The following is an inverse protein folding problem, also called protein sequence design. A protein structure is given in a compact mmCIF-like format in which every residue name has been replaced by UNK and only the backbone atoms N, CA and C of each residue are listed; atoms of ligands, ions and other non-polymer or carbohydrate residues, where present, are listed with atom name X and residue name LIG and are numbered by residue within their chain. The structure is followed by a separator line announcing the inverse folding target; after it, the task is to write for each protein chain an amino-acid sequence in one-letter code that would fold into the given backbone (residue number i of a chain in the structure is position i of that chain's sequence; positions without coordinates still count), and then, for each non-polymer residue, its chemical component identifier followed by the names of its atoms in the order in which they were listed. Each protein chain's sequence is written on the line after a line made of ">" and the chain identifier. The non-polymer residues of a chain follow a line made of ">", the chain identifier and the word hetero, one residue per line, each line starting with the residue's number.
data_IF_015000604215
#
_entry.id   IF_015000604215
#
_cell.length_a   1.000
_cell.length_b   1.000
_cell.length_c   1.000
_cell.angle_alpha   90.00
_cell.angle_beta   90.00
_cell.angle_gamma   90.00
#
_symmetry.space_group_name_H-M   'P 1'
#
loop_
_entity.id
_entity.type
_entity.pdbx_description
1 polymer ?
#
# COMPACT_ATOMS: atom_id res chain seq x y z
N UNK A 1 4.04 13.64 0.02
CA UNK A 1 4.01 12.91 1.47
C UNK A 1 3.57 11.34 1.87
N UNK A 2 3.26 10.90 0.38
CA UNK A 2 3.47 9.36 0.60
C UNK A 2 4.68 8.69 -0.57
N UNK A 3 4.73 9.69 -1.09
CA UNK A 3 6.13 9.08 -2.46
C UNK A 3 7.46 8.81 -2.01
N UNK A 4 7.63 9.19 -0.90
CA UNK A 4 8.67 8.35 -0.48
C UNK A 4 8.82 6.60 0.16
N UNK A 5 7.45 6.49 0.73
CA UNK A 5 7.16 5.38 1.18
C UNK A 5 7.31 4.29 -0.04
N UNK A 6 5.78 4.65 -1.25
CA UNK A 6 5.92 4.22 -2.54
C UNK A 6 7.41 4.36 -3.09
N UNK A 7 8.15 4.97 -3.34
CA UNK A 7 9.51 4.65 -4.02
C UNK A 7 10.41 3.89 -3.19
N UNK A 8 10.73 4.11 -2.20
CA UNK A 8 11.17 3.20 -1.27
C UNK A 8 11.22 1.93 -1.31
N UNK A 9 10.24 1.20 -1.66
CA UNK A 9 9.39 0.08 -1.21
C UNK A 9 9.35 -0.16 -2.82
N UNK A 10 9.04 0.21 -3.90
CA UNK A 10 9.21 -0.09 -5.39
C UNK A 10 10.70 -0.14 -5.53
N UNK A 11 11.71 0.51 -4.89
CA UNK A 11 13.05 0.54 -5.19
C UNK A 11 13.69 -1.26 -4.67
N UNK A 12 12.97 -1.15 -3.48
CA UNK A 12 13.86 -2.68 -3.11
C UNK A 12 13.07 -3.58 -3.78
N UNK A 13 11.61 -3.64 -4.36
CA UNK A 13 11.02 -4.59 -5.31
C UNK A 13 11.67 -4.38 -6.23
N UNK A 14 12.15 -3.96 -7.12
CA UNK A 14 12.82 -3.61 -8.25
C UNK A 14 14.11 -4.39 -7.96
N UNK A 15 14.65 -4.18 -7.37
CA UNK A 15 16.32 -4.56 -7.01
C UNK A 15 16.24 -5.71 -6.79
N UNK A 16 15.43 -6.76 -5.71
CA UNK A 16 15.13 -8.02 -5.32
C UNK A 16 14.61 -8.51 -7.07
N UNK A 17 13.92 -8.27 -7.90
CA UNK A 17 13.69 -8.30 -9.17
C UNK A 17 12.67 -9.68 -9.20
N UNK A 18 11.93 -10.27 -7.93
CA UNK A 18 10.96 -11.20 -8.13
C UNK A 18 10.10 -10.87 -6.95
N UNK A 19 9.41 -9.45 -7.16
CA UNK A 19 8.25 -9.24 -6.41
C UNK A 19 7.14 -9.09 -7.12
N UNK A 20 5.44 -8.95 -6.33
CA UNK A 20 4.53 -8.73 -7.33
C UNK A 20 3.93 -7.84 -6.52
N UNK A 21 3.46 -6.70 -7.00
CA UNK A 21 3.04 -5.30 -6.49
C UNK A 21 1.02 -5.09 -6.34
N UNK A 22 0.51 -4.76 -4.99
CA UNK A 22 -0.83 -4.50 -5.15
C UNK A 22 -1.03 -3.29 -4.47
N UNK A 23 -0.46 -2.28 -5.00
CA UNK A 23 -1.07 -0.92 -5.04
C UNK A 23 -2.82 -0.42 -4.61
N UNK A 24 -2.64 0.30 -3.72
CA UNK A 24 -4.34 0.70 -3.63
C UNK A 24 -4.24 2.53 -4.18
N UNK A 25 -5.49 2.84 -4.13
CA UNK A 25 -5.93 4.15 -5.28
C UNK A 25 -4.95 5.52 -4.73
N UNK A 26 -4.25 5.23 -3.71
CA UNK A 26 -3.19 6.76 -3.89
C UNK A 26 -1.92 6.49 -4.33
N UNK A 27 -1.37 5.34 -4.56
CA UNK A 27 -0.01 5.04 -5.23
C UNK A 27 -0.04 5.31 -6.51
N UNK A 28 -0.01 6.64 -6.77
CA UNK A 28 0.31 6.77 -8.11
C UNK A 28 1.61 7.47 -8.66
N UNK A 29 2.31 7.63 -7.24
CA UNK A 29 4.12 7.77 -7.33
C UNK A 29 4.31 6.03 -7.87
N UNK A 30 3.76 5.24 -7.10
CA UNK A 30 4.85 3.81 -7.30
C UNK A 30 4.37 3.92 -9.02
N UNK A 31 3.26 4.00 -9.28
CA UNK A 31 2.91 3.20 -11.01
C UNK A 31 3.58 3.98 -11.72
N UNK A 32 3.51 5.72 -11.29
CA UNK A 32 4.25 6.27 -12.71
C UNK A 32 5.91 5.79 -12.39
N UNK A 33 6.35 5.59 -11.21
CA UNK A 33 7.67 5.08 -11.42
C UNK A 33 7.79 3.57 -12.03
N UNK A 34 7.17 2.80 -11.97
CA UNK A 34 7.18 1.64 -12.56
C UNK A 34 6.78 2.41 -14.36
N UNK A 35 6.54 2.66 -14.52
CA UNK A 35 6.34 2.84 -16.29
C UNK A 35 5.20 3.77 -16.58
N UNK A 36 3.81 3.87 -15.62
CA UNK A 36 2.86 4.43 -16.25
C UNK A 36 2.72 6.45 -16.44
N UNK A 37 2.82 6.40 -17.57
CA UNK A 37 3.04 7.39 -18.38
C UNK A 37 1.94 8.72 -17.85
N UNK A 38 2.79 10.06 -17.87
CA UNK A 38 1.43 11.21 -17.30
C UNK A 38 0.30 11.30 -18.31
N UNK A 39 0.57 11.08 -19.45
CA UNK A 39 -0.22 10.50 -20.64
C UNK A 39 -1.44 9.59 -20.13
N UNK A 40 -1.00 8.25 -20.05
CA UNK A 40 -2.07 7.86 -19.69
C UNK A 40 -2.75 7.37 -18.45
N UNK A 41 -2.34 8.50 -17.53
CA UNK A 41 -2.88 9.33 -16.39
C UNK A 41 -4.19 10.23 -16.53
N UNK A 42 -3.65 10.92 -17.15
CA UNK A 42 -4.44 11.73 -18.03
C UNK A 42 -5.94 10.91 -19.05
N UNK A 43 -5.85 10.26 -20.00
CA UNK A 43 -6.86 9.23 -20.58
C UNK A 43 -7.28 8.78 -19.88
N UNK A 44 -6.76 7.82 -18.78
CA UNK A 44 -7.77 7.12 -17.66
C UNK A 44 -8.55 8.02 -16.83
N UNK A 45 -8.34 8.97 -16.49
CA UNK A 45 -9.10 10.42 -15.55
C UNK A 45 -10.28 11.02 -16.37
N UNK A 46 -9.71 11.09 -17.83
CA UNK A 46 -10.87 11.55 -18.66
C UNK A 46 -11.57 10.73 -19.80
N UNK A 47 -11.13 9.14 -19.20
CA UNK A 47 -12.34 8.15 -19.64
C UNK A 47 -12.00 8.03 -21.64
N UNK A 48 -10.79 8.79 -21.90
CA UNK A 48 -10.74 8.66 -23.30
C UNK A 48 -9.96 7.16 -23.76
N UNK A 49 -10.33 7.06 -25.26
CA UNK A 49 -9.24 5.80 -25.95
C UNK A 49 -8.23 5.79 -26.27
N UNK A 50 -7.55 4.86 -25.88
CA UNK A 50 -6.16 4.71 -25.17
C UNK A 50 -5.75 4.87 -23.76
N UNK A 51 -6.10 4.59 -23.42
CA UNK A 51 -6.25 4.37 -21.67
C UNK A 51 -5.92 2.91 -21.39
N UNK A 52 -4.65 2.69 -20.70
CA UNK A 52 -4.24 1.34 -20.63
C UNK A 52 -4.74 0.29 -19.87
N UNK A 53 -5.44 0.40 -18.73
CA UNK A 53 -6.48 -0.47 -18.22
C UNK A 53 -7.65 -1.30 -18.57
N UNK A 54 -8.65 -0.23 -18.17
CA UNK A 54 -10.19 -0.78 -18.82
C UNK A 54 -11.02 -0.28 -19.62
N UNK A 55 -10.67 0.71 -20.46
CA UNK A 55 -11.31 1.55 -21.70
C UNK A 55 -12.40 1.74 -20.66
N UNK A 56 -12.63 2.40 -19.86
CA UNK A 56 -13.45 3.53 -19.01
C UNK A 56 -14.66 2.23 -18.00
N UNK A 57 -14.46 1.26 -17.98
CA UNK A 57 -15.02 0.12 -17.72
C UNK A 57 -15.35 0.35 -16.13
N UNK A 58 -14.12 0.95 -15.25
CA UNK A 58 -13.92 0.35 -14.13
C UNK A 58 -13.46 2.30 -13.58
N UNK A 59 -12.98 2.39 -11.99
CA UNK A 59 -12.12 3.47 -12.03
C UNK A 59 -11.34 3.95 -12.67
N UNK A 60 -10.49 5.22 -13.00
CA UNK A 60 -9.57 5.74 -13.49
C UNK A 60 -8.34 4.57 -12.63
N UNK A 61 -7.27 4.54 -13.18
CA UNK A 61 -6.09 3.56 -12.99
C UNK A 61 -6.20 2.32 -12.28
N UNK A 62 -7.30 1.75 -12.39
CA UNK A 62 -7.04 0.25 -12.09
C UNK A 62 -7.15 -0.56 -12.94
N UNK A 63 -6.38 -1.88 -12.85
CA UNK A 63 -6.50 -2.93 -13.66
C UNK A 63 -4.91 -3.44 -13.36
N UNK A 64 -4.39 -4.46 -14.39
CA UNK A 64 -3.20 -5.09 -13.96
C UNK A 64 -2.28 -4.59 -15.35
N UNK A 65 -1.13 -4.51 -14.68
CA UNK A 65 0.12 -3.81 -15.53
C UNK A 65 0.85 -5.29 -15.21
N UNK A 66 0.66 -6.17 -16.11
CA UNK A 66 1.34 -7.52 -15.78
C UNK A 66 2.75 -7.43 -16.37
N UNK A 67 3.65 -6.73 -17.07
CA UNK A 67 4.97 -6.48 -17.65
C UNK A 67 5.47 -6.01 -16.54
N UNK A 68 5.16 -4.76 -16.05
CA UNK A 68 5.63 -4.15 -14.62
C UNK A 68 5.24 -4.78 -13.23
N UNK A 69 4.87 -6.14 -13.13
CA UNK A 69 4.25 -6.84 -11.80
C UNK A 69 3.08 -5.94 -10.85
N UNK A 70 2.20 -5.21 -11.74
CA UNK A 70 1.59 -4.41 -10.69
C UNK A 70 0.02 -4.65 -11.15
N UNK A 71 -0.63 -5.20 -9.91
CA UNK A 71 -1.92 -5.53 -10.60
C UNK A 71 -3.05 -4.99 -8.71
N UNK A 72 -3.98 -3.36 -9.37
CA UNK A 72 -5.01 -3.08 -9.00
C UNK A 72 -6.04 -3.45 -9.33
N UNK A 73 -6.98 -3.77 -8.63
CA UNK A 73 -8.46 -4.47 -8.83
C UNK A 73 -9.25 -3.84 -8.56
N UNK A 74 -9.23 -3.08 -7.62
CA UNK A 74 -10.39 -2.54 -6.81
C UNK A 74 -9.81 -1.15 -5.98
N UNK A 75 -10.93 -0.12 -6.01
CA UNK A 75 -10.68 1.08 -5.14
C UNK A 75 -11.34 1.11 -3.68
N UNK A 76 -12.06 -0.60 -3.84
CA UNK A 76 -12.52 -0.91 -2.69
C UNK A 76 -11.85 -0.80 -1.68
N UNK A 77 -11.74 -0.29 -0.42
CA UNK A 77 -10.71 0.22 0.95
C UNK A 77 -10.47 -1.26 1.15
N UNK A 78 -9.45 -1.98 1.17
CA UNK A 78 -8.82 -3.02 1.43
C UNK A 78 -8.71 -4.32 0.40
N UNK A 79 -9.68 -4.75 -0.52
CA UNK A 79 -9.96 -5.52 -1.21
C UNK A 79 -8.77 -5.73 -1.70
N UNK A 80 -7.52 -5.46 -1.85
CA UNK A 80 -6.28 -5.82 -2.56
C UNK A 80 -5.90 -7.01 -1.99
N UNK A 81 -6.05 -6.49 -0.13
CA UNK A 81 -5.09 -7.77 0.65
C UNK A 81 -5.69 -9.19 0.46
N UNK A 82 -6.91 -9.46 0.21
CA UNK A 82 -7.01 -10.93 0.20
C UNK A 82 -6.97 -11.18 -1.28
N UNK A 83 -7.20 -10.85 -2.18
CA UNK A 83 -6.28 -10.42 -3.20
C UNK A 83 -4.68 -10.70 -3.44
N UNK A 84 -4.22 -10.61 -2.96
CA UNK A 84 -2.48 -10.26 -2.79
C UNK A 84 -2.27 -11.49 -2.02
N UNK A 85 -2.97 -12.12 -1.03
CA UNK A 85 -2.95 -13.28 -0.37
C UNK A 85 -2.84 -14.32 -0.94
N UNK A 86 -4.03 -14.27 -1.70
CA UNK A 86 -4.26 -15.35 -2.72
C UNK A 86 -3.21 -15.81 -3.71
N UNK A 87 -2.58 -14.59 -4.18
CA UNK A 87 -2.00 -14.74 -5.16
C UNK A 87 -0.44 -15.35 -4.51
N UNK A 88 -0.10 -14.57 -3.68
CA UNK A 88 0.97 -15.54 -2.69
C UNK A 88 0.64 -16.61 -2.43
N UNK A 89 -0.51 -17.34 -2.11
CA UNK A 89 -0.63 -18.71 -1.76
C UNK A 89 -0.27 -19.74 -3.36
N UNK A 90 -0.98 -18.94 -4.45
CA UNK A 90 -0.57 -19.41 -5.40
C UNK A 90 0.75 -19.80 -5.88
N UNK A 91 1.97 -18.61 -6.13
CA UNK A 91 3.05 -18.34 -6.13
C UNK A 91 3.67 -19.66 -5.40
N UNK A 92 3.08 -19.65 -4.27
CA UNK A 92 3.91 -20.73 -2.99
C UNK A 92 3.61 -22.10 -3.39
N UNK A 93 2.54 -22.37 -3.55
CA UNK A 93 2.10 -23.76 -4.76
C UNK A 93 2.85 -24.31 -5.47
N UNK A 94 2.94 -23.24 -6.59
CA UNK A 94 3.64 -23.85 -7.65
C UNK A 94 5.63 -23.71 -7.72
N UNK A 95 5.45 -23.51 -6.51
CA UNK A 95 6.95 -23.35 -6.06
C UNK A 95 8.28 -21.82 -6.57
N UNK A 96 7.16 -20.80 -7.03
CA UNK A 96 7.55 -19.53 -7.13
C UNK A 96 8.41 -18.84 -5.89
N UNK A 97 9.68 -18.16 -6.35
CA UNK A 97 10.21 -17.64 -4.95
C UNK A 97 9.48 -16.61 -5.23
N UNK A 98 8.87 -15.61 -5.48
CA UNK A 98 7.64 -14.44 -5.64
C UNK A 98 7.29 -13.81 -4.21
N UNK A 99 7.66 -12.64 -3.93
CA UNK A 99 6.88 -12.34 -2.53
C UNK A 99 6.25 -10.72 -2.98
N UNK A 100 5.14 -10.97 -2.27
CA UNK A 100 4.13 -10.30 -2.76
C UNK A 100 4.11 -8.76 -1.83
N UNK A 101 3.98 -7.47 -2.36
CA UNK A 101 3.54 -6.47 -1.53
C UNK A 101 2.64 -5.77 -1.81
N UNK A 102 2.16 -5.70 -1.08
CA UNK A 102 0.69 -5.41 -0.64
C UNK A 102 0.30 -3.55 -0.39
N UNK A 103 -0.36 -2.76 -0.56
CA UNK A 103 -0.36 -1.57 -0.10
C UNK A 103 -1.79 -1.13 0.55
N UNK A 104 -2.32 -0.50 1.50
CA UNK A 104 -3.21 0.13 2.41
C UNK A 104 -2.82 1.19 3.22
N UNK A 105 -3.86 1.97 3.34
CA UNK A 105 -3.78 2.99 4.23
C UNK A 105 -4.19 2.72 5.89
N UNK A 106 -4.25 3.66 6.61
CA UNK A 106 -4.87 3.27 8.00
C UNK A 106 -6.13 3.15 7.90
N UNK A 107 -7.01 3.45 7.71
CA UNK A 107 -8.15 3.34 7.84
C UNK A 107 -8.86 2.29 7.05
N UNK A 108 -7.71 1.42 5.89
CA UNK A 108 -8.83 -0.14 5.30
C UNK A 108 -8.32 -0.98 6.62
N UNK A 109 -7.48 -0.86 7.64
CA UNK A 109 -6.55 -1.59 8.66
C UNK A 109 -8.29 -1.55 9.11
N UNK A 110 -8.90 -1.21 9.34
CA UNK A 110 -10.43 -1.30 10.45
C UNK A 110 -11.48 -2.25 9.30
N UNK A 111 -11.19 -2.78 8.53
CA UNK A 111 -11.95 -3.33 7.64
C UNK A 111 -11.99 -5.10 7.93
N UNK A 112 -12.66 -6.02 7.72
CA UNK A 112 -12.95 -7.29 8.25
C UNK A 112 -11.51 -7.67 7.14
N UNK A 113 -12.01 -7.77 5.96
CA UNK A 113 -10.83 -8.23 4.92
C UNK A 113 -9.46 -7.68 5.64
N UNK A 114 -8.89 -6.86 5.74
CA UNK A 114 -7.20 -6.31 6.52
C UNK A 114 -7.30 -7.52 7.47
N UNK A 115 -8.17 -7.96 8.24
CA UNK A 115 -8.04 -9.36 9.68
C UNK A 115 -8.27 -10.51 8.79
N UNK A 116 -9.20 -10.69 8.13
CA UNK A 116 -9.16 -12.31 7.21
C UNK A 116 -7.63 -12.23 6.69
N UNK A 117 -7.07 -11.45 5.70
CA UNK A 117 -6.15 -11.30 4.73
C UNK A 117 -4.76 -11.61 5.78
N UNK A 118 -4.50 -11.07 6.74
CA UNK A 118 -3.45 -11.31 7.55
C UNK A 118 -3.43 -12.53 8.60
N UNK A 119 -4.59 -12.45 9.12
CA UNK A 119 -4.60 -14.28 9.37
C UNK A 119 -4.02 -15.34 8.77
N UNK A 120 -5.18 -15.46 7.72
CA UNK A 120 -4.89 -16.29 6.75
C UNK A 120 -3.43 -16.33 6.12
N UNK A 121 -2.50 -15.02 5.71
CA UNK A 121 -1.05 -15.38 5.21
C UNK A 121 -0.36 -15.86 6.50
N UNK A 122 -0.77 -15.38 8.22
CA UNK A 122 0.02 -15.35 9.09
C UNK A 122 -0.17 -17.23 9.36
N UNK A 123 -1.47 -17.90 9.12
CA UNK A 123 -1.66 -19.35 9.20
C UNK A 123 -0.83 -20.29 8.00
N UNK A 124 -0.63 -19.58 6.39
CA UNK A 124 0.06 -20.29 5.54
C UNK A 124 1.74 -19.73 5.53
N UNK A 125 2.22 -18.85 6.75
CA UNK A 125 3.28 -18.49 6.21
C UNK A 125 3.51 -18.03 4.58
N UNK A 126 2.92 -16.91 4.03
CA UNK A 126 2.64 -16.76 2.82
C UNK A 126 3.72 -15.48 2.87
N UNK A 127 4.55 -15.56 1.74
CA UNK A 127 5.68 -14.24 1.41
C UNK A 127 4.54 -13.01 1.02
N UNK A 128 4.60 -12.64 1.96
CA UNK A 128 3.33 -11.43 1.90
C UNK A 128 3.92 -10.24 2.74
N UNK A 129 4.28 -8.99 2.22
CA UNK A 129 4.43 -8.05 2.96
C UNK A 129 3.52 -6.91 2.90
N UNK A 130 2.38 -6.65 3.74
CA UNK A 130 1.57 -5.66 4.14
C UNK A 130 2.17 -4.36 4.74
N UNK A 131 1.85 -3.08 3.54
CA UNK A 131 2.38 -1.93 3.73
C UNK A 131 1.11 -1.14 3.95
N UNK A 132 1.28 -0.96 5.30
CA UNK A 132 0.56 0.38 6.02
C UNK A 132 0.92 1.57 5.50
N UNK A 133 0.30 2.63 4.60
CA UNK A 133 0.71 3.97 4.36
C UNK A 133 -0.42 4.66 5.59
N UNK A 134 0.02 5.02 6.83
CA UNK A 134 -0.78 5.67 7.90
C UNK A 134 -0.32 7.00 8.02
N UNK A 135 -1.66 7.44 7.17
CA UNK A 135 -1.74 9.06 7.37
C UNK A 135 -1.92 9.91 8.60
N UNK A 136 -2.83 8.81 9.58
CA UNK A 136 -3.25 9.24 10.51
C UNK A 136 -4.82 9.40 10.58
N UNK A 137 -5.37 9.28 8.95
CA UNK A 137 -6.37 10.25 9.25
C UNK A 137 -7.68 8.74 7.98
N UNK A 138 -8.93 8.65 8.30
CA UNK A 138 -9.31 7.64 7.76
C UNK A 138 -10.75 8.47 6.99
N UNK A 139 -10.26 9.09 5.74
CA UNK A 139 -11.17 10.36 5.18
C UNK A 139 -10.73 11.43 6.66
N UNK A 140 -12.12 11.50 7.37
CA UNK A 140 -11.87 12.69 8.44
C UNK A 140 -11.42 12.06 10.25
N UNK A 141 -11.73 10.28 10.24
CA UNK A 141 -11.59 10.34 11.22
C UNK A 141 -10.50 9.67 11.74
N UNK A 142 -9.45 10.48 13.23
CA UNK A 142 -8.03 10.35 13.35
C UNK A 142 -8.22 8.92 13.86
N UNK A 143 -6.89 8.60 13.76
CA UNK A 143 -6.43 6.78 13.90
C UNK A 143 -6.95 6.73 15.51
N UNK A 144 -6.53 7.55 16.36
CA UNK A 144 -7.46 7.19 17.85
C UNK A 144 -8.69 7.07 18.03
N UNK A 145 -9.71 7.33 17.05
CA UNK A 145 -10.95 6.61 16.96
C UNK A 145 -11.51 5.87 15.96
N UNK A 146 -10.36 5.13 15.42
CA UNK A 146 -10.05 3.80 14.16
C UNK A 146 -9.63 2.53 15.30
N UNK A 147 -8.44 3.10 16.48
CA UNK A 147 -8.07 1.88 16.83
C UNK A 147 -7.29 2.46 18.29
N UNK A 148 -7.27 1.40 19.04
CA UNK A 148 -6.89 1.58 20.50
C UNK A 148 -5.41 1.35 20.52
N UNK A 149 -4.22 1.52 19.65
CA UNK A 149 -3.05 1.37 19.44
C UNK A 149 -2.68 2.49 18.90
N UNK A 150 -1.22 2.81 19.77
CA UNK A 150 -0.62 3.94 19.19
C UNK A 150 -0.07 3.56 17.96
N UNK A 151 0.63 2.25 17.55
CA UNK A 151 1.16 1.77 16.36
C UNK A 151 -0.27 0.53 16.08
N UNK A 152 -0.15 0.67 14.66
CA UNK A 152 -0.74 -0.29 13.65
C UNK A 152 0.04 -1.64 13.83
N UNK A 153 1.40 -1.38 13.42
CA UNK A 153 2.27 -2.45 13.26
C UNK A 153 1.97 -3.37 14.62
N UNK A 154 1.57 -3.12 15.26
CA UNK A 154 1.69 -3.81 16.90
C UNK A 154 0.78 -4.80 16.46
N UNK A 155 -0.35 -4.71 15.66
CA UNK A 155 -1.46 -6.05 15.30
C UNK A 155 -0.91 -7.30 14.70
N UNK A 156 0.31 -7.16 13.98
CA UNK A 156 0.85 -8.33 13.17
C UNK A 156 1.33 -9.61 14.76
N UNK A 157 1.50 -8.87 15.70
CA UNK A 157 1.56 -10.19 16.96
C UNK A 157 0.47 -10.98 17.16
N UNK A 158 -0.87 -9.93 17.01
CA UNK A 158 -2.07 -11.23 16.82
C UNK A 158 -2.30 -12.39 15.72
N UNK A 159 -1.16 -12.00 14.86
CA UNK A 159 -1.25 -13.13 13.38
C UNK A 159 -0.09 -13.87 13.64
N UNK A 160 1.11 -13.65 14.33
CA UNK A 160 1.44 -14.54 14.88
C UNK A 160 2.86 -14.30 13.45
N UNK A 161 2.92 -13.46 13.26
CA UNK A 161 4.42 -12.39 12.95
C UNK A 161 4.63 -10.81 13.19
N UNK A 162 5.85 -10.84 12.69
CA UNK A 162 6.55 -9.24 12.54
C UNK A 162 5.78 -8.18 12.43
N UNK A 163 5.90 -7.03 12.82
CA UNK A 163 5.56 -5.73 12.32
C UNK A 163 6.02 -4.68 12.75
N UNK A 164 6.70 -3.56 12.17
CA UNK A 164 7.73 -2.54 12.12
C UNK A 164 7.10 -1.47 11.99
N UNK A 165 7.10 -0.04 12.53
CA UNK A 165 7.40 0.85 12.53
C UNK A 165 8.25 1.66 11.40
N UNK A 166 8.11 2.25 10.43
CA UNK A 166 8.88 3.25 9.33
C UNK A 166 8.98 4.64 9.28
N UNK A 167 9.42 5.50 9.45
CA UNK A 167 9.05 6.74 9.02
C UNK A 167 9.56 6.85 7.35
N UNK A 168 8.09 6.66 6.98
CA UNK A 168 7.75 6.83 5.65
C UNK A 168 7.41 8.20 4.77
N UNK A 169 7.98 8.88 5.47
CA UNK A 169 8.82 10.04 4.88
C UNK A 169 10.19 10.42 4.19
N UNK A 170 11.12 9.35 4.85
CA UNK A 170 12.15 8.97 4.78
C UNK A 170 12.11 7.85 3.24
N UNK A 171 12.99 7.79 1.95
CA UNK A 171 13.35 7.32 1.25
C UNK A 171 13.66 6.11 1.52
N UNK A 172 15.04 6.73 1.95
CA UNK A 172 16.27 5.42 2.00
C UNK A 172 15.61 4.70 3.94
N UNK A 173 15.21 4.97 4.29
CA UNK A 173 14.71 4.47 5.90
C UNK A 173 13.31 3.33 4.97
N UNK A 174 12.59 3.75 3.86
CA UNK A 174 11.55 2.64 3.69
C UNK A 174 11.86 1.65 2.90
N UNK A 175 12.91 2.23 1.93
CA UNK A 175 13.85 1.04 0.91
C UNK A 175 14.79 -0.09 1.83
N UNK A 176 15.14 0.14 2.91
CA UNK A 176 16.00 -0.61 3.61
C UNK A 176 15.00 -1.25 4.60
N UNK A 177 13.93 -1.09 4.71
CA UNK A 177 12.89 -1.21 5.46
C UNK A 177 12.37 -2.32 4.85
N UNK A 178 11.99 -1.91 3.26
CA UNK A 178 11.26 -3.07 2.55
C UNK A 178 12.50 -4.22 1.87
N UNK A 179 12.97 -3.75 1.96
CA UNK A 179 14.73 -4.69 1.14
C UNK A 179 14.69 -5.64 2.62
N UNK A 180 15.08 -5.23 3.40
CA UNK A 180 14.82 -6.61 4.82
C UNK A 180 13.94 -6.85 4.64
N UNK A 181 12.28 -6.72 4.84
CA UNK A 181 11.05 -7.31 5.05
C UNK A 181 10.76 -8.85 3.79
N UNK A 182 11.51 -8.23 2.65
CA UNK A 182 11.57 -8.89 1.58
C UNK A 182 12.67 -10.18 1.85
N UNK A 183 13.35 -9.97 2.09
CA UNK A 183 14.35 -11.25 2.37
C UNK A 183 13.42 -11.92 4.24
N UNK A 184 12.86 -11.43 4.72
CA UNK A 184 12.32 -11.91 5.68
C UNK A 184 11.34 -12.92 5.34
N UNK A 185 10.54 -12.16 4.66
CA UNK A 185 9.02 -12.88 3.99
C UNK A 185 9.26 -13.62 2.72
N UNK A 186 10.27 -13.98 2.62
CA UNK A 186 10.36 -15.35 1.30
C UNK A 186 11.21 -16.42 2.09
N UNK A 187 11.94 -16.29 3.42
CA UNK A 187 12.03 -17.20 4.49
C UNK A 187 11.29 -17.78 5.62
N UNK A 188 10.60 -16.76 6.22
CA UNK A 188 10.17 -17.06 7.61
C UNK A 188 8.33 -16.91 6.98
N UNK A 189 7.80 -15.91 6.04
CA UNK A 189 6.40 -15.76 6.05
C UNK A 189 6.21 -14.00 6.19
N UNK A 190 4.92 -13.70 6.33
CA UNK A 190 4.49 -12.24 6.19
C UNK A 190 4.96 -11.34 6.64
N UNK A 191 5.31 -9.91 6.65
CA UNK A 191 5.97 -8.95 7.53
C UNK A 191 4.47 -7.70 7.35
N UNK A 192 4.50 -6.94 8.23
CA UNK A 192 3.82 -6.03 8.33
C UNK A 192 4.44 -4.87 8.59
N UNK A 193 4.95 -3.67 7.46
CA UNK A 193 5.03 -2.55 8.00
C UNK A 193 4.35 -1.25 7.67
N UNK A 194 4.31 -0.73 8.85
CA UNK A 194 3.98 0.68 8.98
C UNK A 194 4.29 2.34 9.05
N UNK A 195 4.26 2.16 7.17
CA UNK A 195 4.91 3.53 7.24
C UNK A 195 4.56 4.85 7.30
N UNK A 196 4.50 5.42 8.59
CA UNK A 196 4.19 6.67 9.15
C UNK A 196 4.62 7.97 7.46
N UNK A 197 3.03 8.23 7.05
CA UNK A 197 3.20 9.21 6.15
C UNK A 197 2.59 10.74 6.33
N UNK A 198 2.29 11.39 5.23
CA UNK A 198 1.94 12.35 5.75
C UNK A 198 1.10 12.62 4.64
N UNK A 199 -0.64 12.94 4.18
CA UNK A 199 -1.49 13.45 3.55
C UNK A 199 -1.38 15.01 3.66
N UNK A 200 -0.95 15.36 2.32
CA UNK A 200 -0.63 16.73 2.65
C UNK A 200 -1.80 17.74 1.59
N UNK A 201 -2.73 16.81 0.90
CA UNK A 201 -4.06 17.61 0.54
C UNK A 201 -5.36 16.85 1.34
N UNK A 202 -6.24 17.83 0.88
CA UNK A 202 -8.15 16.82 1.29
C UNK A 202 -7.97 15.48 1.04
N UNK A 203 -8.73 14.56 1.46
CA UNK A 203 -9.04 13.68 0.78
C UNK A 203 -9.37 13.37 -0.40
N UNK A 204 -10.58 14.02 -0.96
CA UNK A 204 -10.98 14.51 -2.38
C UNK A 204 -11.20 15.31 -2.75
N UNK A 205 -11.32 16.34 -3.52
CA UNK A 205 -11.33 17.46 -4.76
C UNK A 205 -12.77 17.77 -4.07
N UNK A 206 -13.69 17.44 -3.04
CA UNK A 206 -14.79 17.98 -2.81
C UNK A 206 -14.64 17.77 -0.70
N UNK A 207 -13.58 17.17 -0.31
CA UNK A 207 -13.03 17.20 1.27
C UNK A 207 -12.45 18.57 1.69
N UNK A 208 -13.12 19.27 2.11
CA UNK A 208 -12.54 20.02 3.35
C UNK A 208 -11.61 19.48 4.79
N UNK A 209 -10.83 19.27 5.11
CA UNK A 209 -10.06 19.21 5.41
C UNK A 209 -9.55 20.38 7.14
N UNK A 210 -10.07 21.18 6.68
CA UNK A 210 -9.86 22.20 8.21
C UNK A 210 -10.83 22.02 8.62
N UNK A 211 -11.93 21.35 8.57
CA UNK A 211 -12.88 20.89 9.60
C UNK A 211 -12.41 19.73 10.40
N UNK A 212 -11.67 19.26 10.21
CA UNK A 212 -11.13 18.12 11.03
C UNK A 212 -9.62 17.88 11.37
N UNK A 213 -9.32 18.96 10.55
CA UNK A 213 -7.36 18.59 11.41
C UNK A 213 -6.97 19.85 11.96
N UNK A 214 -6.08 19.54 13.04
CA UNK A 214 -5.80 20.83 13.57
C UNK A 214 -5.15 22.18 12.63
N UNK A 215 -5.06 23.21 12.91
CA UNK A 215 -4.69 24.08 12.29
C UNK A 215 -3.06 24.67 12.41
N UNK A 216 -2.66 24.19 11.14
CA UNK A 216 -1.17 24.23 10.92
C UNK A 216 -0.29 22.81 10.67
N UNK A 217 -1.02 21.50 10.84
CA UNK A 217 -0.99 20.29 10.95
C UNK A 217 0.02 20.27 9.78
N UNK A 218 -0.53 20.62 8.81
CA UNK A 218 -0.41 20.39 7.29
C UNK A 218 0.72 21.14 6.89
N UNK A 219 1.11 22.96 7.40
CA UNK A 219 2.01 23.42 7.01
C UNK A 219 3.27 22.88 7.93
N UNK A 220 3.29 21.97 8.90
CA UNK A 220 4.10 21.69 9.74
C UNK A 220 4.48 20.30 8.93
N UNK A 221 3.93 19.68 8.44
CA UNK A 221 3.88 18.31 7.92
C UNK A 221 5.43 18.59 6.63
N UNK A 222 4.81 19.26 5.55
CA UNK A 222 5.65 20.58 4.87
C UNK A 222 6.85 20.67 4.63
N UNK A 223 7.36 20.77 5.66
CA UNK A 223 8.76 21.35 6.26
C UNK A 223 9.45 20.29 6.59
N UNK A 224 9.13 18.71 6.58
CA UNK A 224 9.82 17.46 6.42
C UNK A 224 10.43 17.25 5.52
#
# INVERSE_FOLDING_TARGET
>A
GHEAAQLGSLLAAEKDGDCFLFPYYRDLALKMSAGLTPTEVMLSFMGKAGEPYSAARQFPLQGADLPNKIIQISNVVSAGLTQATGYALACKMMGEDTVVLVYFGDGGSSQGETHEAMNFAGVHRLPVIFICENNGYAISVPQRRQMNLDDLASRAAGYGFPGFVVDGMDLVHCYEATHQAIKYARQQGPVLLEMKVERLMPHTTDDDDSRYRPKGEVDEARKR
#
